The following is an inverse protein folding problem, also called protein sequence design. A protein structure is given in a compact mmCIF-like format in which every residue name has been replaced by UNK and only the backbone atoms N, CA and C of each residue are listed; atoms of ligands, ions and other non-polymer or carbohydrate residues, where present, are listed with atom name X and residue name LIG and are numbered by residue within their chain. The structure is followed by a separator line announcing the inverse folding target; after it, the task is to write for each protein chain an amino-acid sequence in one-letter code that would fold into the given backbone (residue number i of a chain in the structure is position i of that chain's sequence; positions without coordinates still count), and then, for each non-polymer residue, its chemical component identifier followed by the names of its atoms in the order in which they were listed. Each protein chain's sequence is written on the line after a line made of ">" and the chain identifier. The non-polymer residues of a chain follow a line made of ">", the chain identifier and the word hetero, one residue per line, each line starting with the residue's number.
data_IF_651737660232
#
_entry.id   IF_651737660232
#
_cell.length_a   1.000
_cell.length_b   1.000
_cell.length_c   1.000
_cell.angle_alpha   90.00
_cell.angle_beta   90.00
_cell.angle_gamma   90.00
#
_symmetry.space_group_name_H-M   'P 1'
#
loop_
_entity.id
_entity.type
_entity.pdbx_description
1 polymer ?
#
# COMPACT_ATOMS: atom_id res chain seq x y z
N UNK A 1 -30.76 17.43 10.65
CA UNK A 1 -29.27 17.31 9.72
C UNK A 1 -28.85 16.12 10.81
N UNK A 2 -28.32 15.06 9.25
CA UNK A 2 -28.60 13.72 9.60
C UNK A 2 -27.02 13.71 9.36
N UNK A 3 -26.59 13.08 11.29
CA UNK A 3 -25.03 12.87 11.75
C UNK A 3 -24.83 11.31 10.47
N UNK A 4 -23.89 11.70 9.99
CA UNK A 4 -23.10 10.40 8.76
C UNK A 4 -22.24 10.10 10.60
N UNK A 5 -22.53 8.75 11.11
CA UNK A 5 -21.54 7.81 11.60
C UNK A 5 -20.06 8.53 10.79
N UNK A 6 -19.39 8.55 11.27
CA UNK A 6 -17.87 8.10 10.74
C UNK A 6 -17.51 6.95 11.50
N UNK A 7 -17.45 5.78 10.87
CA UNK A 7 -17.66 4.47 11.20
C UNK A 7 -16.12 4.35 10.65
N UNK A 8 -15.48 4.37 12.56
CA UNK A 8 -13.80 4.48 12.74
C UNK A 8 -13.81 3.10 12.28
N UNK A 9 -13.53 2.16 11.41
CA UNK A 9 -12.96 1.07 11.37
C UNK A 9 -11.36 0.81 11.57
N UNK A 10 -11.46 -0.01 12.67
CA UNK A 10 -10.35 -0.38 13.47
C UNK A 10 -10.12 -2.23 13.31
N UNK A 11 -9.50 -3.02 12.29
CA UNK A 11 -9.00 -4.20 12.78
C UNK A 11 -7.25 -3.89 12.62
N UNK A 12 -7.14 -3.87 14.02
CA UNK A 12 -5.21 -3.85 14.43
C UNK A 12 -4.27 -4.52 13.00
N UNK A 13 -5.30 -5.58 12.16
CA UNK A 13 -5.05 -6.36 11.16
C UNK A 13 -6.27 -6.61 10.13
N UNK A 14 -6.23 -5.70 9.38
CA UNK A 14 -7.46 -5.33 8.24
C UNK A 14 -6.53 -6.05 6.69
N UNK A 15 -7.47 -6.92 6.42
CA UNK A 15 -7.20 -7.23 4.87
C UNK A 15 -7.82 -6.18 4.20
N UNK A 16 -6.87 -5.64 3.35
CA UNK A 16 -7.14 -4.67 2.50
C UNK A 16 -6.86 -5.65 1.01
N UNK A 17 -7.57 -5.38 0.05
CA UNK A 17 -7.43 -5.29 -1.61
C UNK A 17 -6.73 -4.03 -1.62
N UNK A 18 -5.85 -4.12 -2.74
CA UNK A 18 -5.09 -3.15 -3.92
C UNK A 18 -6.16 -3.45 -5.07
N UNK A 19 -6.47 -2.05 -5.04
CA UNK A 19 -7.30 -1.49 -6.21
C UNK A 19 -6.65 -0.84 -7.55
N UNK A 20 -5.74 -0.18 -6.86
CA UNK A 20 -4.68 0.50 -8.18
C UNK A 20 -3.16 0.72 -7.38
N UNK A 21 -2.08 0.73 -8.66
CA UNK A 21 -1.06 0.87 -7.87
C UNK A 21 -0.30 1.84 -9.13
N UNK A 22 0.11 3.16 -8.20
CA UNK A 22 0.35 3.96 -8.93
C UNK A 22 2.38 3.70 -8.83
N UNK A 23 3.02 3.34 -9.78
CA UNK A 23 4.31 3.58 -9.83
C UNK A 23 5.11 4.02 -10.73
N UNK A 24 6.06 5.29 -9.72
CA UNK A 24 7.37 6.21 -10.72
C UNK A 24 8.54 5.24 -10.45
N UNK A 25 8.94 4.91 -11.53
CA UNK A 25 10.57 4.55 -12.04
C UNK A 25 11.43 5.28 -12.39
N UNK A 26 12.61 5.42 -11.88
CA UNK A 26 13.82 6.30 -12.47
C UNK A 26 14.90 5.46 -12.33
N UNK A 27 15.53 5.01 -13.85
CA UNK A 27 16.92 4.86 -13.86
C UNK A 27 17.61 5.40 -12.55
N UNK A 28 18.28 4.25 -11.86
CA UNK A 28 19.10 4.43 -11.23
C UNK A 28 20.71 3.77 -11.50
N UNK A 29 21.43 3.51 -12.72
CA UNK A 29 22.53 3.28 -12.95
C UNK A 29 22.76 1.46 -12.86
N UNK A 30 23.50 0.94 -12.04
CA UNK A 30 23.85 -0.31 -11.95
C UNK A 30 23.01 -0.77 -11.10
N UNK A 31 22.03 -0.59 -10.67
CA UNK A 31 21.22 -1.06 -9.64
C UNK A 31 19.85 -0.96 -10.16
N UNK A 32 19.61 -1.01 -11.75
CA UNK A 32 18.38 -0.78 -12.59
C UNK A 32 17.63 0.54 -12.01
N UNK A 33 16.29 0.17 -11.76
CA UNK A 33 15.40 1.48 -11.49
C UNK A 33 15.26 1.26 -9.98
N UNK A 34 15.02 2.51 -9.55
CA UNK A 34 14.88 3.34 -8.24
C UNK A 34 13.35 3.47 -8.65
N UNK A 35 12.42 2.65 -7.99
CA UNK A 35 10.74 2.80 -8.24
C UNK A 35 10.85 3.07 -6.21
N UNK A 36 9.22 3.92 -6.56
CA UNK A 36 8.91 3.90 -5.70
C UNK A 36 6.93 4.00 -5.73
N UNK A 37 6.73 3.87 -4.86
CA UNK A 37 5.16 2.79 -4.97
C UNK A 37 3.92 4.02 -4.14
N UNK A 38 3.02 4.07 -4.95
CA UNK A 38 1.17 4.38 -4.23
C UNK A 38 0.52 3.43 -4.25
N UNK A 39 -0.25 3.07 -3.05
CA UNK A 39 -1.65 2.36 -3.40
C UNK A 39 -3.00 2.76 -3.23
N UNK A 40 -3.86 2.40 -4.12
CA UNK A 40 -5.04 2.59 -3.42
C UNK A 40 -5.73 1.43 -3.10
N UNK A 41 -5.90 1.30 -1.45
CA UNK A 41 -6.46 -0.52 -1.30
C UNK A 41 -8.05 0.05 -0.70
N UNK A 42 -8.78 -0.96 -0.98
CA UNK A 42 -10.35 -0.89 -0.47
C UNK A 42 -10.16 -2.02 0.35
N UNK A 43 -10.70 -1.77 1.41
CA UNK A 43 -11.69 -2.32 2.49
C UNK A 43 -12.89 -1.94 3.02
N UNK A 44 -13.76 -3.08 3.42
CA UNK A 44 -15.29 -2.77 3.95
C UNK A 44 -15.65 -1.33 2.71
N UNK A 45 -15.34 -1.76 1.76
CA UNK A 45 -16.15 -0.71 0.19
C UNK A 45 -15.31 0.77 0.79
N UNK A 46 -14.67 0.90 1.05
CA UNK A 46 -13.82 2.20 1.51
C UNK A 46 -12.90 2.33 0.98
N UNK A 47 -12.51 3.08 -0.27
CA UNK A 47 -11.30 3.30 -0.99
C UNK A 47 -9.98 4.17 0.05
N UNK A 48 -8.58 3.87 0.05
CA UNK A 48 -7.70 4.96 0.54
C UNK A 48 -6.54 4.58 0.16
N UNK A 49 -6.30 5.73 -0.16
CA UNK A 49 -4.95 6.43 -0.96
C UNK A 49 -3.88 6.19 -0.34
N UNK A 50 -3.21 5.42 -0.03
CA UNK A 50 -1.40 5.17 1.46
C UNK A 50 -0.36 5.69 0.14
N UNK A 51 0.84 6.00 1.21
CA UNK A 51 1.99 6.38 0.30
C UNK A 51 2.95 5.17 0.87
N UNK A 52 3.59 4.02 0.00
CA UNK A 52 4.31 3.57 1.04
C UNK A 52 5.93 4.50 0.87
N UNK A 53 5.74 4.21 2.07
CA UNK A 53 7.76 4.35 2.51
C UNK A 53 8.99 3.88 2.23
N UNK A 54 9.64 4.63 1.55
CA UNK A 54 10.98 4.24 0.60
C UNK A 54 10.55 3.90 -0.80
N UNK A 55 11.65 3.78 -1.42
CA UNK A 55 11.99 2.94 -2.25
C UNK A 55 12.83 1.60 -2.57
N UNK A 56 12.16 1.36 -3.85
CA UNK A 56 13.38 -0.30 -3.70
C UNK A 56 13.91 0.36 -5.43
N UNK A 57 15.16 -0.66 -5.66
CA UNK A 57 15.80 -1.15 -6.98
C UNK A 57 15.21 -2.18 -7.78
N UNK A 58 15.04 -2.17 -8.90
CA UNK A 58 14.29 -3.63 -9.49
C UNK A 58 15.60 -4.64 -9.35
N UNK A 59 16.71 -4.91 -9.00
CA UNK A 59 17.69 -5.87 -9.09
C UNK A 59 17.50 -6.44 -7.46
N UNK A 60 17.16 -5.79 -6.74
CA UNK A 60 17.29 -6.20 -5.13
C UNK A 60 15.55 -6.66 -4.41
N UNK A 61 14.58 -6.65 -5.61
CA UNK A 61 13.43 -7.55 -5.30
C UNK A 61 13.10 -8.31 -5.68
N UNK A 62 12.76 -9.34 -4.96
CA UNK A 62 12.24 -10.27 -5.59
C UNK A 62 11.07 -10.65 -6.47
N UNK A 63 10.68 -11.70 -7.50
CA UNK A 63 8.99 -11.00 -7.91
C UNK A 63 8.28 -11.56 -7.21
N UNK A 64 8.19 -12.29 -6.42
CA UNK A 64 6.93 -12.45 -5.53
C UNK A 64 6.70 -11.11 -4.25
N UNK A 65 7.90 -10.38 -4.20
CA UNK A 65 7.49 -9.11 -3.41
C UNK A 65 7.12 -8.40 -3.74
N UNK A 66 6.75 -8.41 -5.05
CA UNK A 66 6.40 -6.51 -5.79
C UNK A 66 4.75 -7.49 -5.51
N UNK A 67 3.82 -6.14 -5.55
CA UNK A 67 3.09 -5.62 -5.00
C UNK A 67 2.13 -5.88 -6.86
N UNK A 68 0.68 -6.35 -7.15
CA UNK A 68 0.07 -6.15 -7.92
C UNK A 68 -1.56 -6.12 -7.54
N UNK A 69 -2.08 -4.82 -8.59
CA UNK A 69 -3.82 -4.74 -8.15
C UNK A 69 -3.90 -6.32 -8.15
N UNK A 70 -5.61 -6.16 -7.19
CA UNK A 70 -6.40 -7.35 -7.07
C UNK A 70 -5.65 -7.96 -5.82
N UNK A 71 -4.34 -7.66 -5.24
CA UNK A 71 -3.26 -8.32 -4.54
C UNK A 71 -4.15 -8.34 -2.98
N UNK A 72 -4.18 -9.02 -1.79
CA UNK A 72 -4.83 -9.06 -0.88
C UNK A 72 -3.75 -8.60 0.14
N UNK A 73 -3.50 -7.88 0.95
CA UNK A 73 -2.41 -7.44 1.66
C UNK A 73 -2.75 -7.03 3.07
N UNK A 74 -1.82 -7.70 3.90
CA UNK A 74 -2.33 -7.05 5.44
C UNK A 74 -1.14 -5.87 5.87
N UNK A 75 -1.90 -4.69 6.38
CA UNK A 75 -1.25 -3.75 6.64
C UNK A 75 -0.86 -3.83 8.37
N UNK A 76 0.40 -4.40 9.11
CA UNK A 76 -0.02 -4.18 10.16
C UNK A 76 0.10 -2.81 11.02
N UNK A 77 -0.15 -2.63 12.17
CA UNK A 77 -0.76 -1.35 12.90
C UNK A 77 -1.38 -0.69 13.15
N UNK A 78 -1.91 0.60 12.86
CA UNK A 78 -2.99 1.43 12.59
C UNK A 78 -3.54 1.51 11.32
N UNK A 79 -4.65 1.68 11.39
CA UNK A 79 -5.50 1.42 10.49
C UNK A 79 -4.73 3.17 9.33
N UNK A 80 -4.80 2.47 8.01
CA UNK A 80 -4.51 3.74 7.02
C UNK A 80 -5.32 4.61 6.79
N UNK A 81 -5.04 5.74 7.34
CA UNK A 81 -5.64 7.10 6.87
C UNK A 81 -5.39 7.81 5.69
N UNK A 82 -6.32 8.31 5.01
CA UNK A 82 -6.32 8.82 3.75
C UNK A 82 -4.86 9.85 3.76
N UNK A 83 -4.29 9.40 2.45
CA UNK A 83 -2.60 9.84 2.75
C UNK A 83 -1.97 9.22 3.95
N UNK A 84 -1.98 8.17 4.13
CA UNK A 84 -1.22 7.80 4.87
C UNK A 84 0.14 7.44 4.01
N UNK A 85 1.24 7.05 5.28
CA UNK A 85 2.58 7.12 4.47
C UNK A 85 3.40 5.82 5.16
N UNK A 86 3.01 4.22 4.88
CA UNK A 86 3.40 3.46 5.62
C UNK A 86 4.48 2.46 4.81
N UNK A 87 5.74 1.94 6.17
CA UNK A 87 6.77 1.30 5.81
C UNK A 87 6.09 0.22 4.83
N UNK A 88 6.89 -0.42 3.80
CA UNK A 88 7.14 -1.41 3.42
C UNK A 88 6.91 -2.65 3.42
N UNK A 89 8.05 -2.77 4.76
CA UNK A 89 7.73 -3.84 6.48
C UNK A 89 6.84 -4.60 6.79
N UNK A 90 5.76 -3.37 6.46
CA UNK A 90 4.45 -2.93 7.53
C UNK A 90 3.66 -4.15 6.49
N UNK A 91 3.50 -3.92 5.18
CA UNK A 91 2.56 -4.75 4.65
C UNK A 91 3.35 -5.95 3.75
N UNK A 92 2.18 -7.32 4.81
CA UNK A 92 2.66 -8.75 4.14
C UNK A 92 1.22 -8.65 2.81
N UNK A 93 1.85 -9.29 1.93
CA UNK A 93 1.20 -10.04 1.15
C UNK A 93 -0.02 -11.75 1.41
N UNK A 94 -1.18 -11.46 1.77
CA UNK A 94 -1.67 -12.42 2.00
C UNK A 94 -1.77 -14.24 1.23
#
# INVERSE_FOLDING_TARGET
>A
MLIVPIVAFQPTQAEYKIVEIRRESKFAGKLGHRVSENLVVEAAGTRILVHIAGSYHTMCVRPGQRLHEGDTITIRGEAPSEGATIPRGRISKA
#
